data_IF_201021377388
#
_entry.id   IF_201021377388
#
_cell.length_a   1.000
_cell.length_b   1.000
_cell.length_c   1.000
_cell.angle_alpha   90.00
_cell.angle_beta   90.00
_cell.angle_gamma   90.00
#
_symmetry.space_group_name_H-M   'P 1'
#
loop_
_entity.id
_entity.type
_entity.pdbx_description
1 polymer ?
#
# COMPACT_ATOMS: atom_id res chain seq x y z
N UNK A 1 -1.28 -9.52 -6.86
CA UNK A 1 -2.43 -9.31 -5.93
C UNK A 1 -1.99 -9.46 -4.33
N UNK A 2 -2.73 -9.16 -3.47
CA UNK A 2 -2.20 -9.80 -2.22
C UNK A 2 -2.00 -11.25 -2.03
N UNK A 3 -3.24 -12.07 -2.41
CA UNK A 3 -2.80 -13.28 -2.62
C UNK A 3 -1.55 -14.01 -3.15
N UNK A 4 -0.54 -13.41 -3.85
CA UNK A 4 0.93 -13.62 -4.51
C UNK A 4 2.01 -13.23 -3.82
N UNK A 5 1.34 -12.66 -2.51
CA UNK A 5 3.10 -12.20 -1.52
C UNK A 5 4.00 -13.36 -1.18
N UNK A 6 5.21 -12.86 -1.20
CA UNK A 6 5.96 -14.01 -0.98
C UNK A 6 7.02 -13.39 -0.49
N UNK A 7 7.68 -14.21 -0.14
CA UNK A 7 9.17 -13.47 0.99
C UNK A 7 9.96 -14.67 0.83
N UNK A 8 11.80 -14.58 0.54
CA UNK A 8 12.81 -15.66 0.29
C UNK A 8 13.42 -15.32 2.10
N UNK A 9 12.89 -16.96 2.77
CA UNK A 9 13.92 -16.94 3.73
C UNK A 9 14.98 -17.81 3.68
N UNK A 10 16.60 -17.50 4.54
CA UNK A 10 17.58 -18.29 4.42
C UNK A 10 18.15 -18.17 6.25
N UNK A 11 18.42 -19.84 5.97
CA UNK A 11 18.90 -20.40 7.26
C UNK A 11 20.88 -19.66 7.85
N UNK A 12 20.73 -18.47 8.22
CA UNK A 12 21.92 -18.27 8.21
C UNK A 12 23.10 -19.12 9.14
N UNK A 13 22.72 -19.66 10.14
CA UNK A 13 23.67 -20.79 10.54
C UNK A 13 24.37 -21.76 9.27
N UNK A 14 23.52 -22.41 8.44
CA UNK A 14 23.87 -22.99 7.55
C UNK A 14 24.80 -22.47 6.17
N UNK A 15 23.86 -20.56 6.05
CA UNK A 15 25.09 -19.90 5.29
C UNK A 15 26.49 -19.53 6.00
N UNK A 16 26.89 -19.54 7.34
CA UNK A 16 27.91 -19.34 7.82
C UNK A 16 28.72 -20.88 7.87
N UNK A 17 28.01 -21.81 7.44
CA UNK A 17 28.73 -22.73 7.00
C UNK A 17 29.42 -23.01 5.72
N UNK A 18 28.78 -22.07 4.84
CA UNK A 18 29.01 -22.30 3.54
C UNK A 18 27.91 -22.82 2.40
N UNK A 19 26.80 -22.97 3.08
CA UNK A 19 25.84 -23.76 2.52
C UNK A 19 24.74 -22.59 2.66
N UNK A 20 24.23 -22.63 0.88
CA UNK A 20 22.90 -21.54 0.88
C UNK A 20 21.91 -22.32 0.81
N UNK A 21 21.07 -22.19 2.06
CA UNK A 21 19.82 -22.50 2.24
C UNK A 21 18.90 -21.72 2.62
N UNK A 22 18.12 -21.60 1.45
CA UNK A 22 16.73 -21.11 1.57
C UNK A 22 15.64 -21.16 0.23
N UNK A 23 14.08 -20.67 0.84
CA UNK A 23 13.01 -21.07 -0.19
C UNK A 23 12.56 -20.07 0.38
N UNK A 24 11.68 -19.72 -0.76
CA UNK A 24 10.18 -19.09 -1.13
C UNK A 24 8.70 -19.41 -0.69
N UNK A 25 8.39 -18.42 0.39
CA UNK A 25 7.08 -18.94 0.96
C UNK A 25 5.94 -17.65 0.82
N UNK A 26 5.06 -18.21 0.59
CA UNK A 26 3.87 -17.15 0.35
C UNK A 26 3.08 -17.25 1.48
N UNK A 27 2.62 -15.72 1.90
CA UNK A 27 1.43 -15.99 3.14
C UNK A 27 0.30 -16.66 2.96
N UNK A 28 -0.31 -16.78 4.42
CA UNK A 28 0.20 -16.18 5.51
C UNK A 28 1.36 -17.80 5.95
N UNK A 29 2.37 -16.95 6.74
CA UNK A 29 4.22 -17.62 7.00
C UNK A 29 3.70 -18.95 8.05
N UNK A 30 4.09 -19.98 7.90
CA UNK A 30 3.91 -20.92 8.88
C UNK A 30 5.40 -21.25 9.33
N UNK A 31 5.38 -20.70 10.43
CA UNK A 31 6.90 -21.30 11.39
C UNK A 31 7.45 -23.03 10.88
N UNK A 32 6.66 -23.91 11.37
CA UNK A 32 6.94 -25.65 11.18
C UNK A 32 7.06 -25.45 9.46
N UNK A 33 6.56 -25.22 8.81
CA UNK A 33 6.83 -25.56 7.35
C UNK A 33 8.04 -25.05 7.00
N UNK A 34 8.45 -23.38 6.85
CA UNK A 34 9.17 -22.83 7.31
C UNK A 34 10.68 -23.71 7.76
N UNK A 35 10.77 -24.06 8.99
CA UNK A 35 11.48 -24.82 9.63
C UNK A 35 12.05 -26.15 8.99
N UNK A 36 10.90 -26.80 9.17
CA UNK A 36 11.17 -28.26 7.87
C UNK A 36 12.01 -27.88 6.45
N UNK A 37 11.31 -26.97 5.60
CA UNK A 37 12.28 -26.46 4.52
C UNK A 37 13.52 -26.35 4.42
N UNK A 38 13.93 -25.33 5.35
CA UNK A 38 15.25 -24.46 5.19
C UNK A 38 16.30 -25.04 6.41
N UNK A 39 15.50 -26.01 6.68
CA UNK A 39 16.22 -27.02 8.08
C UNK A 39 16.73 -26.27 9.20
N UNK A 40 15.61 -24.89 9.74
CA UNK A 40 16.03 -24.74 11.19
C UNK A 40 15.41 -25.63 12.26
N UNK A 41 16.45 -25.72 13.37
CA UNK A 41 16.42 -26.56 14.67
C UNK A 41 16.60 -25.78 15.53
N UNK A 42 16.94 -26.40 16.89
CA UNK A 42 17.43 -26.05 18.46
C UNK A 42 19.21 -25.35 17.97
N UNK A 43 19.41 -26.13 17.13
CA UNK A 43 21.50 -25.61 16.65
C UNK A 43 21.26 -24.52 15.60
N UNK A 44 20.12 -24.69 14.69
CA UNK A 44 20.26 -23.62 13.52
C UNK A 44 18.79 -22.71 13.69
N UNK A 45 18.62 -21.97 14.32
CA UNK A 45 17.94 -21.31 14.81
C UNK A 45 17.93 -19.87 14.21
N UNK A 46 18.29 -19.06 13.82
CA UNK A 46 19.01 -18.21 13.30
C UNK A 46 18.18 -18.25 11.45
N UNK A 47 17.31 -17.32 11.29
CA UNK A 47 16.78 -16.82 9.91
C UNK A 47 17.12 -15.03 9.46
N UNK A 48 17.31 -15.37 8.09
CA UNK A 48 16.91 -14.18 7.57
C UNK A 48 15.89 -14.04 6.03
N UNK A 49 15.63 -12.68 6.34
CA UNK A 49 14.67 -12.26 5.05
C UNK A 49 15.27 -11.83 3.83
N UNK A 50 15.67 -12.52 3.01
CA UNK A 50 16.57 -11.77 1.94
C UNK A 50 15.68 -11.47 0.74
N UNK A 51 14.72 -11.29 0.24
CA UNK A 51 14.10 -11.04 -0.37
C UNK A 51 12.65 -11.03 -0.64
N UNK A 52 11.83 -10.08 -1.36
CA UNK A 52 10.24 -10.53 -1.43
C UNK A 52 9.87 -9.96 -2.90
N UNK A 53 8.97 -10.78 -2.70
CA UNK A 53 7.97 -11.01 -4.02
C UNK A 53 6.71 -10.27 -4.53
N UNK A 54 6.11 -9.14 -4.68
CA UNK A 54 4.38 -8.44 -4.78
C UNK A 54 4.40 -7.85 -3.38
N UNK A 55 5.42 -7.84 -2.53
CA UNK A 55 5.41 -6.85 -1.09
C UNK A 55 5.14 -5.69 -1.41
N UNK A 56 4.34 -4.90 -0.76
CA UNK A 56 4.32 -3.36 -1.45
C UNK A 56 4.81 -2.72 -0.70
N UNK A 57 5.72 -3.00 0.23
CA UNK A 57 7.00 -2.02 1.13
C UNK A 57 8.06 -2.63 0.97
N UNK A 58 9.43 -2.12 1.65
CA UNK A 58 10.36 -2.47 2.37
C UNK A 58 10.47 -3.21 3.09
N UNK A 59 10.71 -4.07 3.80
CA UNK A 59 10.65 -5.22 5.20
C UNK A 59 12.59 -5.16 5.09
N UNK A 60 12.09 -5.17 6.61
CA UNK A 60 14.01 -5.41 7.35
C UNK A 60 14.54 -7.07 7.08
N UNK A 61 15.88 -6.83 6.68
CA UNK A 61 15.89 -8.32 6.72
C UNK A 61 16.25 -9.15 8.52
N UNK A 62 16.05 -8.68 9.54
CA UNK A 62 15.74 -9.43 10.49
C UNK A 62 14.58 -9.14 11.05
N UNK A 63 13.29 -9.03 10.76
CA UNK A 63 11.96 -9.05 10.92
C UNK A 63 11.64 -10.10 11.53
N UNK A 64 10.58 -10.72 12.32
CA UNK A 64 10.03 -11.89 12.94
C UNK A 64 8.79 -12.29 11.78
N UNK A 65 8.92 -13.57 11.45
CA UNK A 65 7.70 -14.38 11.06
C UNK A 65 6.20 -13.78 11.67
N UNK A 66 6.07 -13.68 12.64
CA UNK A 66 4.74 -13.15 13.23
C UNK A 66 4.52 -11.85 13.07
N UNK A 67 5.70 -10.89 13.09
CA UNK A 67 5.23 -9.55 12.54
C UNK A 67 5.42 -9.58 11.21
N UNK A 68 5.58 -10.28 9.98
CA UNK A 68 5.71 -10.27 8.56
C UNK A 68 4.21 -10.51 8.57
N UNK A 69 3.46 -11.48 9.23
CA UNK A 69 2.05 -12.28 8.94
C UNK A 69 1.20 -11.20 9.58
N UNK A 70 1.61 -10.40 10.68
CA UNK A 70 1.18 -8.94 11.43
C UNK A 70 0.57 -8.27 9.98
N UNK A 71 1.49 -8.03 9.16
CA UNK A 71 1.86 -6.95 8.19
C UNK A 71 0.78 -7.50 7.24
N UNK A 72 1.29 -8.82 7.03
CA UNK A 72 0.18 -9.13 5.93
C UNK A 72 -1.26 -8.85 6.44
N UNK A 73 -1.63 -9.51 7.44
CA UNK A 73 -3.16 -9.06 7.46
C UNK A 73 -3.80 -7.61 8.00
N UNK A 74 -3.02 -6.95 7.99
CA UNK A 74 -2.93 -5.32 7.96
C UNK A 74 -3.46 -4.92 6.27
N UNK A 75 -2.77 -5.69 5.38
CA UNK A 75 -2.44 -5.63 4.18
C UNK A 75 -3.92 -6.14 3.51
N UNK A 76 -4.25 -7.12 3.63
CA UNK A 76 -5.19 -7.90 3.38
C UNK A 76 -6.13 -7.02 4.30
N UNK A 77 -6.74 -6.24 5.11
CA UNK A 77 -7.81 -4.97 5.05
C UNK A 77 -7.51 -3.95 4.39
N UNK A 78 -7.04 -3.45 3.94
CA UNK A 78 -7.01 -2.54 2.79
C UNK A 78 -7.32 -2.88 1.14
N UNK A 79 -8.30 -1.54 1.07
CA UNK A 79 -8.63 -2.05 -0.34
C UNK A 79 -7.37 -1.76 -1.56
N UNK A 80 -7.33 -2.44 -2.51
CA UNK A 80 -6.03 -2.90 -3.68
C UNK A 80 -5.58 -1.40 -3.93
N UNK A 81 -6.48 -0.50 -4.06
CA UNK A 81 -6.10 0.72 -4.64
C UNK A 81 -5.46 1.71 -3.98
N UNK A 82 -5.12 1.01 -2.69
CA UNK A 82 -4.28 1.98 -1.70
C UNK A 82 -2.60 1.23 -1.40
N UNK A 83 -2.58 0.07 -1.89
CA UNK A 83 -1.37 -1.06 -2.27
C UNK A 83 -0.55 -0.18 -3.30
N UNK A 84 -1.42 0.21 -4.30
CA UNK A 84 -0.68 0.81 -5.50
C UNK A 84 0.87 2.13 -5.31
N UNK A 85 0.19 2.68 -4.10
CA UNK A 85 1.18 3.72 -3.75
C UNK A 85 1.22 3.98 -2.01
N UNK A 86 1.00 2.94 -1.23
CA UNK A 86 0.97 2.39 0.17
C UNK A 86 2.29 3.39 0.77
N UNK A 87 3.81 3.94 0.59
CA UNK A 87 4.18 4.27 0.67
C UNK A 87 3.55 6.28 1.42
N UNK A 88 2.89 6.54 0.08
CA UNK A 88 2.21 7.98 0.41
C UNK A 88 0.87 8.02 1.39
N UNK A 89 0.36 6.76 0.82
CA UNK A 89 -0.54 6.90 2.56
C UNK A 89 0.01 6.43 4.08
N UNK A 90 1.30 5.68 3.88
CA UNK A 90 1.53 5.43 4.94
C UNK A 90 2.56 6.82 5.70
N UNK A 91 2.71 7.51 4.44
CA UNK A 91 3.50 9.25 5.01
C UNK A 91 2.01 10.01 5.83
N UNK A 92 1.13 9.65 4.84
CA UNK A 92 0.31 10.36 5.82
C UNK A 92 -0.26 10.22 6.99
N UNK A 93 -0.54 9.36 7.85
CA UNK A 93 -1.21 8.82 8.76
C UNK A 93 0.63 8.43 9.70
N UNK A 94 1.18 8.33 9.16
CA UNK A 94 2.16 8.09 10.15
C UNK A 94 3.01 6.57 10.09
N UNK A 95 1.73 5.63 10.17
CA UNK A 95 2.02 4.16 9.60
C UNK A 95 0.84 3.18 9.11
N UNK A 96 1.13 1.83 8.70
CA UNK A 96 0.53 0.71 8.59
C UNK A 96 -0.35 0.93 9.42
N UNK A 97 -0.23 0.50 10.53
CA UNK A 97 -1.76 0.39 11.73
C UNK A 97 -2.44 1.79 11.43
N UNK A 98 -1.82 2.70 11.67
CA UNK A 98 -2.83 4.26 11.11
C UNK A 98 -3.54 4.02 10.27
N UNK A 99 -3.36 4.02 9.06
CA UNK A 99 -3.67 4.08 7.85
C UNK A 99 -5.03 2.84 7.39
N UNK A 100 -5.15 1.57 8.23
CA UNK A 100 -6.01 1.02 8.30
C UNK A 100 -6.86 1.39 8.55
N UNK A 101 -6.97 1.68 10.58
CA UNK A 101 -7.56 2.32 11.14
C UNK A 101 -8.53 3.34 10.39
N UNK A 102 -7.93 4.20 9.72
CA UNK A 102 -8.60 5.10 8.80
C UNK A 102 -8.64 5.13 7.68
N UNK A 103 -8.90 4.00 6.86
CA UNK A 103 -9.21 3.07 5.53
C UNK A 103 -10.31 3.97 5.17
N UNK A 104 -11.40 4.15 5.98
CA UNK A 104 -12.75 4.86 5.59
C UNK A 104 -12.87 6.10 5.19
N UNK A 105 -11.66 6.58 5.77
CA UNK A 105 -11.89 8.38 5.65
C UNK A 105 -11.27 8.64 4.36
N UNK A 106 -11.13 8.03 3.41
CA UNK A 106 -9.82 8.09 1.89
C UNK A 106 -11.35 7.76 1.50
N UNK A 107 -11.56 8.71 0.45
CA UNK A 107 -12.49 8.95 -0.66
C UNK A 107 -12.04 8.69 -2.24
N UNK A 108 -11.92 7.50 -2.79
CA UNK A 108 -11.58 7.18 -4.24
C UNK A 108 -12.79 7.92 -5.25
N UNK A 109 -11.56 8.91 -5.86
CA UNK A 109 -12.38 9.28 -6.99
C UNK A 109 -11.40 8.84 -8.26
N UNK A 110 -12.69 7.49 -8.59
CA UNK A 110 -11.73 6.66 -9.94
C UNK A 110 -11.96 7.42 -11.24
N UNK A 111 -11.43 6.99 -12.14
CA UNK A 111 -11.48 7.65 -13.14
C UNK A 111 -10.86 9.13 -13.37
N UNK A 112 -10.55 9.98 -12.10
CA UNK A 112 -9.47 10.71 -12.35
C UNK A 112 -8.14 10.82 -12.25
N UNK A 113 -7.52 11.39 -13.59
CA UNK A 113 -5.69 10.83 -13.25
C UNK A 113 -5.25 12.01 -12.69
N UNK A 114 -5.72 13.43 -12.88
CA UNK A 114 -5.44 14.55 -12.64
C UNK A 114 -6.46 15.50 -11.63
N UNK A 115 -5.64 16.51 -10.80
CA UNK A 115 -6.73 17.38 -10.12
C UNK A 115 -7.20 18.12 -10.79
N UNK A 116 -7.25 18.22 -12.29
CA UNK A 116 -8.17 19.08 -13.40
C UNK A 116 -9.33 18.22 -13.28
N UNK A 117 -9.08 17.07 -13.42
CA UNK A 117 -10.18 15.96 -13.68
C UNK A 117 -10.73 15.62 -12.68
N UNK A 118 -10.64 15.56 -11.70
CA UNK A 118 -11.10 15.65 -10.29
C UNK A 118 -12.17 16.99 -9.91
N UNK A 119 -11.24 18.11 -10.47
CA UNK A 119 -11.75 19.60 -10.26
C UNK A 119 -12.91 19.75 -11.32
N UNK A 120 -13.27 18.77 -12.70
CA UNK A 120 -14.26 18.80 -13.81
C UNK A 120 -15.63 17.84 -12.75
N UNK A 121 -14.70 16.85 -12.03
CA UNK A 121 -15.47 15.80 -11.61
C UNK A 121 -16.56 16.64 -10.45
N UNK A 122 -15.79 17.24 -9.67
CA UNK A 122 -16.73 17.74 -8.59
C UNK A 122 -17.32 19.06 -9.12
N UNK A 123 -17.09 19.77 -9.83
CA UNK A 123 -17.64 20.75 -10.15
C UNK A 123 -19.25 20.31 -11.29
N UNK A 124 -19.11 19.05 -12.06
CA UNK A 124 -19.88 19.07 -13.41
C UNK A 124 -20.75 17.81 -12.42
N UNK A 125 -20.16 16.70 -12.28
CA UNK A 125 -21.03 15.46 -11.65
C UNK A 125 -21.79 15.87 -10.52
N UNK A 126 -20.49 15.97 -9.55
CA UNK A 126 -20.96 16.38 -8.04
C UNK A 126 -21.70 17.18 -7.35
N UNK A 127 -21.69 18.80 -8.77
CA UNK A 127 -22.21 20.12 -8.64
C UNK A 127 -21.90 20.80 -7.61
N UNK A 128 -21.04 20.30 -6.35
CA UNK A 128 -20.38 21.00 -5.55
C UNK A 128 -20.20 22.78 -5.35
N UNK A 129 -20.31 23.18 -6.72
CA UNK A 129 -20.80 24.36 -6.83
C UNK A 129 -21.87 24.98 -7.04
N UNK A 130 -23.13 23.89 -6.89
CA UNK A 130 -24.51 24.19 -7.23
C UNK A 130 -24.74 23.89 -9.16
N UNK A 131 -26.01 24.42 -9.63
CA UNK A 131 -26.08 24.29 -10.65
C UNK A 131 -25.50 25.51 -11.52
N UNK A 132 -24.72 25.03 -12.39
CA UNK A 132 -23.74 25.79 -13.79
C UNK A 132 -24.60 26.09 -15.11
N UNK A 133 -25.29 27.29 -15.35
CA UNK A 133 -25.62 27.14 -16.79
C UNK A 133 -24.65 26.74 -17.60
N UNK A 134 -25.33 26.42 -18.79
CA UNK A 134 -24.40 25.84 -19.75
C UNK A 134 -23.59 26.75 -20.57
N UNK A 135 -24.01 27.74 -20.22
CA UNK A 135 -23.32 29.12 -21.03
C UNK A 135 -22.21 29.83 -20.32
N UNK A 136 -21.93 29.27 -19.31
CA UNK A 136 -20.97 29.75 -18.39
C UNK A 136 -19.81 28.66 -18.28
N UNK A 137 -19.98 27.08 -18.00
CA UNK A 137 -19.40 26.06 -18.22
C UNK A 137 -18.00 26.21 -18.57
N UNK A 138 -17.95 26.69 -20.17
CA UNK A 138 -16.99 26.29 -20.76
C UNK A 138 -15.81 27.80 -20.28
N UNK A 139 -16.19 28.24 -19.73
CA UNK A 139 -15.44 29.75 -19.04
C UNK A 139 -14.70 29.18 -17.39
N UNK A 140 -15.19 27.90 -17.02
CA UNK A 140 -14.52 27.45 -15.67
C UNK A 140 -13.10 27.08 -15.88
N UNK A 141 -12.25 27.65 -15.04
CA UNK A 141 -11.05 27.30 -14.72
C UNK A 141 -10.62 25.96 -13.89
N UNK A 142 -10.47 24.96 -14.49
CA UNK A 142 -10.86 23.62 -13.57
C UNK A 142 -9.38 23.46 -12.87
N UNK A 143 -8.51 23.46 -14.24
CA UNK A 143 -6.82 23.94 -13.78
C UNK A 143 -6.33 24.46 -12.23
N UNK A 144 -7.24 25.64 -12.44
CA UNK A 144 -6.74 26.73 -11.68
C UNK A 144 -7.65 26.36 -10.10
N UNK A 145 -8.73 25.40 -9.68
CA UNK A 145 -9.72 25.06 -8.70
C UNK A 145 -8.91 23.82 -8.41
N UNK A 146 -8.71 22.80 -9.51
CA UNK A 146 -7.86 21.52 -8.87
C UNK A 146 -6.47 22.15 -8.28
N UNK A 147 -5.68 22.82 -8.72
CA UNK A 147 -5.05 23.27 -7.61
C UNK A 147 -4.76 24.08 -6.51
N UNK A 148 -5.98 24.43 -6.39
CA UNK A 148 -6.57 25.35 -5.02
C UNK A 148 -7.29 23.88 -4.17
N UNK A 149 -8.05 22.91 -4.40
CA UNK A 149 -7.97 21.91 -4.01
C UNK A 149 -6.94 20.84 -3.43
N UNK A 150 -5.64 20.52 -4.07
CA UNK A 150 -4.27 20.16 -3.97
C UNK A 150 -3.37 21.23 -3.01
N UNK A 151 -3.34 22.48 -2.80
CA UNK A 151 -3.46 23.28 -2.01
C UNK A 151 -4.01 23.14 -0.40
N UNK A 152 -5.21 22.76 -0.16
CA UNK A 152 -6.33 23.28 0.79
C UNK A 152 -6.45 21.57 1.43
N UNK A 153 -6.27 20.71 0.83
CA UNK A 153 -6.65 19.10 0.95
C UNK A 153 -5.50 18.31 1.25
N UNK A 154 -5.62 16.86 0.82
CA UNK A 154 -4.57 16.08 0.75
C UNK A 154 -5.04 15.16 0.37
N UNK A 155 -4.15 15.19 -1.28
CA UNK A 155 -4.68 14.15 -2.55
C UNK A 155 -3.64 13.17 -3.04
N UNK A 156 -3.86 12.40 -3.11
CA UNK A 156 -2.73 11.30 -3.34
C UNK A 156 -3.12 10.38 -4.91
N UNK A 157 -2.56 10.42 -5.87
CA UNK A 157 -2.73 10.16 -7.19
C UNK A 157 -2.17 8.45 -7.38
N UNK A 158 -3.01 7.91 -7.58
CA UNK A 158 -3.11 6.32 -7.85
C UNK A 158 -3.72 5.85 -9.42
N UNK A 159 -2.99 4.51 -9.11
CA UNK A 159 -3.69 3.87 -10.93
C UNK A 159 -5.16 3.53 -10.90
N UNK A 160 -5.77 3.22 -9.69
CA UNK A 160 -7.21 3.79 -9.57
C UNK A 160 -7.54 4.96 -9.85
N UNK A 161 -7.22 6.52 -9.63
CA UNK A 161 -7.34 7.36 -9.73
C UNK A 161 -6.69 8.18 -8.26
N UNK A 162 -7.88 9.34 -8.18
CA UNK A 162 -7.50 10.35 -7.34
C UNK A 162 -7.77 10.19 -5.87
N UNK A 163 -7.12 9.71 -4.62
CA UNK A 163 -7.41 9.78 -3.31
C UNK A 163 -7.49 10.73 -2.63
N UNK A 164 -8.95 11.15 -1.57
CA UNK A 164 -8.94 12.10 -0.69
C UNK A 164 -8.84 12.04 0.67
N UNK A 165 -7.64 12.31 1.18
CA UNK A 165 -7.14 11.64 2.59
C UNK A 165 -8.09 12.59 3.12
N UNK A 166 -9.11 12.36 4.29
CA UNK A 166 -10.23 13.15 4.97
C UNK A 166 -9.47 13.54 6.27
N UNK A 167 -9.13 14.88 7.03
CA UNK A 167 -8.56 15.16 8.21
C UNK A 167 -9.66 15.59 9.23
#
# INVERSE_FOLDING_TARGET
MIDDMQVYIANLGKYNEGELVGDWFSFPLDEEVIAERIGLNAEYEEYAIHDTDNFPMEISEYISIEELNRIYEQLEELPDYLLDDLDSFISCYGSLEELVEHKDDIILYSGCETMTDLAYYLIDEEQVLGEIPSSLQNYIDYEAYGRDLDIEGTFIATNAGICEVLR
#
